data_IF_745118841716
#
_entry.id   IF_745118841716
#
_cell.length_a   1.000
_cell.length_b   1.000
_cell.length_c   1.000
_cell.angle_alpha   90.00
_cell.angle_beta   90.00
_cell.angle_gamma   90.00
#
_symmetry.space_group_name_H-M   'P 1'
#
loop_
_entity.id
_entity.type
_entity.pdbx_description
1 polymer ?
#
# COMPACT_ATOMS: atom_id res chain seq x y z
N UNK A 1 25.31 8.13 -4.04
CA UNK A 1 23.84 7.59 -5.35
C UNK A 1 23.44 8.43 -3.62
N UNK A 2 22.21 9.10 -4.46
CA UNK A 2 21.26 9.53 -3.54
C UNK A 2 20.70 8.75 -2.68
N UNK A 3 20.40 8.40 -1.23
CA UNK A 3 19.55 7.95 -0.52
C UNK A 3 17.82 8.27 -1.15
N UNK A 4 17.42 7.35 -1.59
CA UNK A 4 16.13 7.84 -2.20
C UNK A 4 15.14 7.17 -1.24
N UNK A 5 15.46 6.59 0.12
CA UNK A 5 14.24 6.40 1.10
C UNK A 5 13.56 7.40 1.53
N UNK A 6 12.29 7.09 1.61
CA UNK A 6 11.21 8.17 2.02
C UNK A 6 9.73 7.67 1.38
N UNK A 7 9.00 8.06 1.15
CA UNK A 7 7.80 7.88 0.79
C UNK A 7 7.64 8.65 -0.89
N UNK A 8 7.60 7.44 -1.76
CA UNK A 8 7.92 7.97 -3.39
C UNK A 8 6.74 7.94 -4.09
N UNK A 9 5.55 7.25 -3.40
CA UNK A 9 4.30 7.62 -4.22
C UNK A 9 3.02 7.48 -3.02
N UNK A 10 1.62 8.54 -3.21
CA UNK A 10 0.37 8.76 -2.92
C UNK A 10 -0.26 8.77 -3.49
N UNK A 11 -1.07 7.65 -3.65
CA UNK A 11 -2.55 7.84 -4.56
C UNK A 11 -3.92 7.00 -3.88
N UNK A 12 -4.77 7.09 -5.02
CA UNK A 12 -6.17 6.75 -4.33
C UNK A 12 -6.60 5.84 -5.11
N UNK A 13 -6.40 4.08 -5.27
CA UNK A 13 -7.14 3.43 -5.72
C UNK A 13 -8.40 2.56 -5.22
N UNK A 14 -8.48 1.67 -5.94
CA UNK A 14 -9.69 1.41 -6.14
C UNK A 14 -9.19 -0.36 -5.57
N UNK A 15 -9.47 -0.84 -4.23
CA UNK A 15 -9.46 -2.08 -3.47
C UNK A 15 -10.95 -2.68 -3.10
N UNK A 16 -11.22 -4.22 -3.35
CA UNK A 16 -12.49 -4.88 -3.36
C UNK A 16 -13.53 -3.37 -4.00
N UNK A 17 -13.47 -3.01 -4.93
CA UNK A 17 -14.25 -1.80 -5.49
C UNK A 17 -14.60 -0.26 -4.28
N UNK A 18 -13.80 -0.18 -3.15
CA UNK A 18 -13.86 0.83 -2.48
C UNK A 18 -12.53 1.87 -2.93
N UNK A 19 -12.74 2.97 -2.68
CA UNK A 19 -11.86 4.27 -2.65
C UNK A 19 -10.82 3.50 -1.54
N UNK A 20 -9.36 3.15 -1.48
CA UNK A 20 -7.91 3.38 -0.99
C UNK A 20 -6.92 4.08 -0.89
N UNK A 21 -6.48 4.74 0.18
CA UNK A 21 -5.20 5.63 -0.12
C UNK A 21 -4.01 4.57 0.00
N UNK A 22 -3.58 4.54 -0.59
CA UNK A 22 -2.01 4.17 -1.01
C UNK A 22 -0.70 4.68 -1.06
N UNK A 23 0.02 4.47 0.03
CA UNK A 23 1.05 4.82 0.12
C UNK A 23 2.65 4.18 0.27
N UNK A 24 3.29 4.57 -0.75
CA UNK A 24 4.62 3.38 -0.71
C UNK A 24 5.84 4.08 -0.72
N UNK A 25 5.96 4.02 0.36
CA UNK A 25 7.85 4.17 0.97
C UNK A 25 8.83 2.90 0.63
N UNK A 26 10.26 3.65 0.51
CA UNK A 26 11.19 2.86 -0.22
C UNK A 26 12.47 2.98 0.73
N UNK A 27 13.06 1.79 1.30
CA UNK A 27 14.55 2.38 1.86
C UNK A 27 15.51 1.64 1.10
N UNK A 28 17.13 2.10 1.57
CA UNK A 28 18.04 0.96 0.72
C UNK A 28 17.77 -0.17 0.48
N UNK A 29 16.84 -1.25 1.10
CA UNK A 29 16.75 -2.40 0.94
C UNK A 29 15.08 -2.95 0.77
N UNK A 30 14.27 -1.94 1.01
CA UNK A 30 12.32 -2.44 0.84
C UNK A 30 12.11 -1.36 0.46
N UNK A 31 10.88 -2.31 0.10
CA UNK A 31 9.31 -1.26 -0.25
C UNK A 31 8.38 -1.39 0.60
N UNK A 32 8.15 -0.60 1.73
CA UNK A 32 6.80 -0.41 2.39
C UNK A 32 5.17 0.32 1.48
N UNK A 33 4.18 -0.67 1.98
CA UNK A 33 3.14 0.11 1.46
C UNK A 33 2.08 -0.33 1.87
N UNK A 34 1.72 1.12 2.27
CA UNK A 34 0.57 1.36 3.48
C UNK A 34 -0.38 1.27 3.00
N UNK A 35 -1.93 1.00 3.20
CA UNK A 35 -3.36 0.63 2.12
C UNK A 35 -3.87 1.13 3.99
N UNK A 36 -4.96 2.52 3.55
CA UNK A 36 -6.04 2.59 4.33
C UNK A 36 -7.26 2.44 3.58
N UNK A 37 -8.25 1.86 4.03
CA UNK A 37 -9.62 2.15 3.68
C UNK A 37 -11.16 2.08 4.55
N UNK A 38 -11.46 3.58 4.67
CA UNK A 38 -12.83 4.12 5.20
C UNK A 38 -13.89 3.02 4.82
N UNK A 39 -14.61 2.75 5.32
CA UNK A 39 -15.75 1.88 5.36
C UNK A 39 -16.95 2.96 6.01
N UNK A 40 -16.71 3.03 6.70
CA UNK A 40 -18.00 4.64 6.94
C UNK A 40 -17.42 5.97 7.87
N UNK A 41 -18.30 6.47 8.71
CA UNK A 41 -17.89 7.56 9.27
C UNK A 41 -17.01 7.16 10.86
N UNK A 42 -16.97 5.46 11.34
CA UNK A 42 -16.25 5.14 12.80
C UNK A 42 -15.46 4.27 12.43
N UNK A 43 -15.59 3.36 11.43
CA UNK A 43 -14.90 2.24 11.08
C UNK A 43 -13.85 2.31 9.63
N UNK A 44 -12.48 1.42 9.52
CA UNK A 44 -11.72 1.29 8.56
C UNK A 44 -10.36 0.40 8.49
N UNK A 45 -10.45 -0.41 7.87
CA UNK A 45 -9.32 -1.14 7.49
C UNK A 45 -8.16 -0.91 7.26
N UNK A 46 -6.79 -1.08 7.71
CA UNK A 46 -5.56 -0.46 7.40
C UNK A 46 -4.22 -1.60 7.45
N UNK A 47 -3.76 -1.65 6.57
CA UNK A 47 -2.98 -2.68 6.57
C UNK A 47 -1.70 -2.31 5.87
N UNK A 48 0.06 -2.81 6.41
CA UNK A 48 0.87 -2.23 6.40
C UNK A 48 1.55 -3.73 5.19
N UNK A 49 2.20 -3.81 4.23
CA UNK A 49 3.24 -5.01 3.39
C UNK A 49 4.69 -4.37 3.43
N UNK A 50 5.62 -5.10 3.77
CA UNK A 50 7.25 -4.73 3.64
C UNK A 50 8.09 -5.60 2.99
N UNK A 51 8.19 -5.48 1.73
CA UNK A 51 9.21 -6.56 0.96
C UNK A 51 10.45 -6.12 0.27
N UNK A 52 11.32 -6.72 -0.52
CA UNK A 52 12.12 -6.11 -1.18
C UNK A 52 11.92 -5.23 -2.16
N UNK A 53 12.48 -4.10 -2.24
CA UNK A 53 12.25 -3.06 -2.85
C UNK A 53 11.95 -2.84 -3.88
N UNK A 54 12.52 -3.88 -4.93
CA UNK A 54 12.12 -4.34 -6.68
C UNK A 54 10.91 -5.12 -6.59
N UNK A 55 10.06 -5.74 -5.48
CA UNK A 55 9.48 -6.59 -5.67
C UNK A 55 7.48 -5.94 -5.65
N UNK A 56 7.37 -5.09 -6.78
CA UNK A 56 6.04 -4.67 -6.92
C UNK A 56 5.10 -5.79 -7.57
N UNK A 57 5.72 -6.60 -8.29
CA UNK A 57 4.04 -7.79 -8.74
C UNK A 57 3.55 -8.08 -7.34
N UNK A 58 4.56 -8.47 -6.50
CA UNK A 58 3.81 -9.51 -5.18
C UNK A 58 2.60 -8.90 -4.17
N UNK A 59 2.95 -7.11 -4.81
CA UNK A 59 2.04 -6.03 -3.94
C UNK A 59 0.60 -6.29 -4.49
N UNK A 60 0.66 -6.16 -6.13
CA UNK A 60 -0.21 -6.03 -6.82
C UNK A 60 -1.41 -6.93 -6.44
N UNK A 61 -0.65 -8.32 -6.52
CA UNK A 61 -1.10 -9.57 -5.69
C UNK A 61 -1.81 -9.47 -4.58
N UNK A 62 -1.27 -9.25 -3.73
CA UNK A 62 -1.89 -9.02 -2.35
C UNK A 62 -3.18 -7.76 -2.40
N UNK A 63 -2.87 -6.74 -3.10
CA UNK A 63 -4.16 -5.47 -3.06
C UNK A 63 -5.40 -6.60 -3.47
N UNK A 64 -4.97 -7.31 -5.21
CA UNK A 64 -6.28 -8.33 -6.03
C UNK A 64 -6.61 -9.04 -4.89
N UNK A 65 -6.18 -10.14 -3.56
CA UNK A 65 -6.52 -10.70 -3.05
C UNK A 65 -7.13 -9.68 -1.70
N UNK A 66 -7.03 -9.13 -1.68
CA UNK A 66 -8.06 -8.34 -0.36
C UNK A 66 -9.68 -8.35 -0.78
N UNK A 67 -10.55 -8.97 0.40
CA UNK A 67 -11.82 -8.95 0.27
C UNK A 67 -12.39 -8.50 1.53
N UNK A 68 -13.34 -7.87 1.79
CA UNK A 68 -14.01 -6.92 2.74
C UNK A 68 -15.23 -7.25 2.74
N UNK A 69 -15.95 -8.00 3.78
CA UNK A 69 -16.74 -8.65 4.31
C UNK A 69 -17.66 -6.76 5.38
#
# INVERSE_FOLDING_TARGET
MKDESGVVSAEVRKVDGRNAAVVKALDSTSSTIFVYIKLDRNNGYAFMYTGPRNNDTTFEEILSSVRIT
#
